data_IF_595024687700
#
_entry.id   IF_595024687700
#
_cell.length_a   1.000
_cell.length_b   1.000
_cell.length_c   1.000
_cell.angle_alpha   90.00
_cell.angle_beta   90.00
_cell.angle_gamma   90.00
#
_symmetry.space_group_name_H-M   'P 1'
#
loop_
_entity.id
_entity.type
_entity.pdbx_description
1 polymer ?
#
# COMPACT_ATOMS: atom_id res chain seq x y z
N UNK A 1 -32.45 -20.14 -1.55
CA UNK A 1 -31.83 -20.02 -2.96
C UNK A 1 -30.19 -20.47 -2.86
N UNK A 2 -29.82 -19.83 -4.21
CA UNK A 2 -27.94 -20.31 -4.03
C UNK A 2 -27.58 -19.73 -3.10
N UNK A 3 -27.45 -18.50 -2.53
CA UNK A 3 -27.39 -17.83 -1.06
C UNK A 3 -26.82 -18.59 0.05
N UNK A 4 -28.60 -19.06 0.10
CA UNK A 4 -28.98 -20.58 1.90
C UNK A 4 -27.88 -21.64 1.43
N UNK A 5 -27.61 -22.30 -0.03
CA UNK A 5 -26.99 -23.41 0.22
C UNK A 5 -25.19 -23.03 0.58
N UNK A 6 -24.78 -21.47 -0.21
CA UNK A 6 -23.81 -21.26 0.33
C UNK A 6 -23.28 -20.95 1.72
N UNK A 7 -24.58 -20.39 2.30
CA UNK A 7 -24.31 -19.78 3.71
C UNK A 7 -23.91 -21.02 4.65
N UNK A 8 -24.92 -22.22 4.45
CA UNK A 8 -24.65 -23.54 4.98
C UNK A 8 -23.52 -24.02 4.80
N UNK A 9 -22.87 -24.56 3.88
CA UNK A 9 -22.05 -24.82 3.13
C UNK A 9 -20.77 -24.27 3.79
N UNK A 10 -21.10 -22.36 3.97
CA UNK A 10 -19.28 -21.94 5.22
C UNK A 10 -19.33 -22.28 6.61
N UNK A 11 -20.34 -22.33 7.48
CA UNK A 11 -20.98 -22.31 8.40
C UNK A 11 -20.60 -24.14 9.05
N UNK A 12 -20.61 -25.11 7.56
CA UNK A 12 -20.27 -26.38 7.97
C UNK A 12 -18.83 -26.14 8.30
N UNK A 13 -17.70 -25.56 7.00
CA UNK A 13 -16.63 -25.38 6.97
C UNK A 13 -15.67 -24.60 8.13
N UNK A 14 -16.76 -23.81 8.96
CA UNK A 14 -15.87 -23.37 9.90
C UNK A 14 -16.24 -23.47 11.20
N UNK A 15 -17.41 -24.16 11.54
CA UNK A 15 -17.28 -25.32 12.69
C UNK A 15 -16.99 -26.49 12.86
N UNK A 16 -16.38 -27.37 11.63
CA UNK A 16 -15.03 -28.22 11.51
C UNK A 16 -14.32 -27.73 12.22
N UNK A 17 -14.00 -29.02 13.37
CA UNK A 17 -12.68 -29.04 14.34
C UNK A 17 -11.80 -30.10 14.48
N UNK A 18 -12.46 -31.18 13.34
CA UNK A 18 -11.70 -32.10 12.86
C UNK A 18 -10.61 -31.87 11.67
N UNK A 19 -10.36 -31.09 11.39
CA UNK A 19 -9.87 -30.94 9.88
C UNK A 19 -8.11 -30.51 10.42
N UNK A 20 -7.24 -31.53 9.60
CA UNK A 20 -5.65 -31.07 9.82
C UNK A 20 -5.48 -29.60 9.53
N UNK A 21 -4.31 -29.51 9.87
CA UNK A 21 -3.19 -28.43 9.87
C UNK A 21 -3.01 -28.30 8.31
N UNK A 22 -2.84 -29.42 7.71
CA UNK A 22 -1.99 -29.90 6.20
C UNK A 22 -3.51 -29.46 4.97
N UNK A 23 -4.67 -29.78 6.04
CA UNK A 23 -5.72 -29.53 4.90
C UNK A 23 -6.19 -27.74 4.92
N UNK A 24 -5.88 -27.37 5.86
CA UNK A 24 -5.87 -25.66 6.29
C UNK A 24 -4.97 -25.07 5.57
N UNK A 25 -3.74 -25.10 5.26
CA UNK A 25 -2.60 -25.04 4.42
C UNK A 25 -2.75 -24.82 3.17
N UNK A 26 -3.93 -26.23 2.81
CA UNK A 26 -3.96 -26.60 1.22
C UNK A 26 -4.78 -25.35 1.16
N UNK A 27 -6.59 -24.71 1.69
CA UNK A 27 -7.27 -23.51 1.56
C UNK A 27 -6.20 -22.33 0.85
N UNK A 28 -5.01 -22.46 2.04
CA UNK A 28 -3.99 -20.96 1.81
C UNK A 28 -3.48 -20.44 0.84
N UNK A 29 -3.66 -21.78 -0.60
CA UNK A 29 -3.10 -21.62 -1.83
C UNK A 29 -4.42 -20.56 -2.65
N UNK A 30 -5.53 -20.49 -2.69
CA UNK A 30 -6.50 -19.70 -2.89
C UNK A 30 -6.45 -18.28 -3.07
N UNK A 31 -5.74 -18.02 -1.73
CA UNK A 31 -5.80 -16.49 -1.96
C UNK A 31 -4.46 -15.73 -3.02
N UNK A 32 -4.93 -14.97 -3.42
CA UNK A 32 -4.04 -13.53 -4.05
C UNK A 32 -2.78 -13.68 -3.19
N UNK A 33 -1.73 -13.55 -3.19
CA UNK A 33 -0.42 -12.69 -2.50
C UNK A 33 -1.28 -11.50 -2.37
N UNK A 34 -1.03 -10.74 -0.74
CA UNK A 34 -1.31 -9.66 -0.78
C UNK A 34 -0.74 -8.48 -1.77
N UNK A 35 -1.30 -8.00 -2.63
CA UNK A 35 -1.03 -6.59 -3.65
C UNK A 35 0.07 -6.33 -2.14
N UNK A 36 1.53 -6.11 -2.81
CA UNK A 36 2.18 -5.04 -2.27
C UNK A 36 1.86 -3.49 -3.05
N UNK A 37 1.45 -3.04 -1.61
CA UNK A 37 1.04 -1.62 -1.42
C UNK A 37 2.33 -0.90 -2.42
N UNK A 38 2.37 -0.16 -3.84
CA UNK A 38 2.87 0.46 -4.31
C UNK A 38 2.67 2.18 -4.02
N UNK A 39 3.35 2.52 -2.98
CA UNK A 39 3.00 4.05 -2.59
C UNK A 39 3.20 4.40 -3.67
N UNK A 40 2.25 6.03 -4.28
CA UNK A 40 2.35 6.86 -5.39
C UNK A 40 3.11 7.90 -4.93
N UNK A 41 3.94 7.65 -5.95
CA UNK A 41 5.54 8.44 -5.50
C UNK A 41 5.89 8.05 -4.23
N UNK A 42 7.23 8.72 -4.09
CA UNK A 42 8.28 9.17 -2.83
C UNK A 42 7.46 9.25 -1.58
N UNK A 43 6.86 10.00 -1.95
CA UNK A 43 5.58 11.49 -0.88
C UNK A 43 4.30 10.31 -0.11
N UNK A 44 4.12 9.19 -0.29
CA UNK A 44 3.04 8.58 -0.06
C UNK A 44 3.16 7.96 1.16
N UNK A 45 2.19 8.04 1.49
CA UNK A 45 2.09 8.13 3.09
C UNK A 45 2.24 6.79 4.33
N UNK A 46 3.61 7.04 4.96
CA UNK A 46 3.83 6.05 6.17
C UNK A 46 5.49 5.39 5.83
N UNK A 47 5.88 5.42 4.90
CA UNK A 47 7.33 4.44 4.36
C UNK A 47 8.09 5.67 4.96
N UNK A 48 8.16 6.79 5.22
CA UNK A 48 9.38 7.74 5.65
C UNK A 48 9.21 7.88 7.26
N UNK A 49 10.21 8.29 7.41
CA UNK A 49 10.60 8.89 9.38
C UNK A 49 9.92 10.59 9.22
N UNK A 50 9.68 10.94 10.41
CA UNK A 50 9.67 12.53 10.41
C UNK A 50 10.76 13.26 10.02
N UNK A 51 11.81 12.91 10.18
CA UNK A 51 12.71 13.71 9.19
C UNK A 51 13.31 13.94 8.20
N UNK A 52 12.63 12.35 7.68
CA UNK A 52 13.27 12.38 6.09
C UNK A 52 11.54 13.34 5.04
N UNK A 53 10.65 12.99 5.89
CA UNK A 53 9.53 13.76 5.54
C UNK A 53 9.47 15.33 5.41
N UNK A 54 9.86 16.07 6.62
CA UNK A 54 10.62 17.30 6.95
C UNK A 54 12.04 17.62 5.81
N UNK A 55 12.80 16.76 5.15
CA UNK A 55 13.84 17.27 4.84
C UNK A 55 12.57 17.70 3.17
N UNK A 56 12.48 16.73 2.34
CA UNK A 56 11.46 16.61 1.83
C UNK A 56 10.31 17.67 1.40
N UNK A 57 9.86 17.76 2.46
CA UNK A 57 8.95 18.94 2.49
C UNK A 57 9.68 20.49 2.32
N UNK A 58 11.07 20.37 2.81
CA UNK A 58 11.78 21.94 2.97
C UNK A 58 12.56 22.08 1.50
N UNK A 59 12.56 20.96 0.88
CA UNK A 59 13.08 20.96 -0.25
C UNK A 59 12.32 21.34 -1.36
N UNK A 60 10.89 20.64 -1.36
CA UNK A 60 10.09 21.29 -1.95
C UNK A 60 9.50 22.54 -1.69
N UNK A 61 9.36 23.32 -0.55
CA UNK A 61 9.56 24.74 0.01
C UNK A 61 10.73 25.42 -1.12
N UNK A 62 11.40 24.53 -0.80
CA UNK A 62 12.44 25.90 -1.86
C UNK A 62 12.67 25.64 -2.78
N UNK A 63 12.14 24.53 -3.50
CA UNK A 63 11.82 24.74 -5.47
C UNK A 63 10.13 25.60 -5.54
N UNK A 64 9.63 25.45 -4.82
CA UNK A 64 8.58 26.71 -5.17
C UNK A 64 9.05 28.02 -4.89
N UNK A 65 9.51 28.34 -4.42
CA UNK A 65 10.06 29.71 -4.24
C UNK A 65 10.97 30.09 -5.22
N UNK A 66 11.63 29.27 -5.90
CA UNK A 66 12.37 29.64 -7.11
C UNK A 66 11.33 29.61 -8.15
N UNK A 67 10.50 28.70 -8.56
CA UNK A 67 9.11 28.96 -9.49
C UNK A 67 8.78 29.98 -9.50
N UNK A 68 8.55 30.68 -7.99
CA UNK A 68 7.94 31.53 -7.77
C UNK A 68 8.64 32.98 -8.26
N UNK A 69 9.92 32.44 -8.20
CA UNK A 69 10.99 33.80 -8.74
C UNK A 69 11.19 33.88 -10.31
N UNK A 70 10.83 33.05 -11.00
CA UNK A 70 10.42 32.88 -12.43
C UNK A 70 11.39 31.62 -13.43
N UNK A 71 12.12 31.07 -12.34
CA UNK A 71 12.90 29.87 -12.61
C UNK A 71 12.09 28.74 -13.26
N UNK A 72 12.78 28.44 -14.60
CA UNK A 72 12.28 26.68 -14.96
C UNK A 72 13.10 25.75 -14.47
N UNK A 73 12.23 24.57 -14.44
CA UNK A 73 12.34 23.64 -13.99
C UNK A 73 13.58 22.94 -14.12
N UNK A 74 14.15 24.00 -15.75
CA UNK A 74 15.66 23.28 -16.08
C UNK A 74 16.77 24.39 -15.46
N UNK A 75 16.69 25.49 -14.94
CA UNK A 75 17.50 25.84 -14.15
C UNK A 75 17.26 25.75 -13.02
N UNK A 76 15.96 25.49 -12.21
CA UNK A 76 15.97 24.78 -10.87
C UNK A 76 16.73 23.17 -10.97
N UNK A 77 16.78 22.72 -11.50
CA UNK A 77 17.29 21.26 -11.78
C UNK A 77 19.15 21.79 -11.88
N UNK A 78 19.95 22.41 -12.54
CA UNK A 78 21.24 22.95 -12.31
C UNK A 78 21.88 23.59 -11.00
N UNK A 79 20.40 23.90 -10.53
CA UNK A 79 21.13 24.77 -9.12
C UNK A 79 21.21 23.44 -8.15
N UNK A 80 20.27 22.40 -7.94
CA UNK A 80 20.78 21.46 -7.07
C UNK A 80 21.60 20.61 -7.31
#
# INVERSE_FOLDING_TARGET
TEGERQLKSLLHHQLDTTVSIEQCKSKRRCFAPAAFYKPFGEEAAGALTLSQFQALQDSDKETSSLRELGLSDSEILLWK
#
